data_IF_496386144068
#
_entry.id   IF_496386144068
#
_cell.length_a   1.000
_cell.length_b   1.000
_cell.length_c   1.000
_cell.angle_alpha   90.00
_cell.angle_beta   90.00
_cell.angle_gamma   90.00
#
_symmetry.space_group_name_H-M   'P 1'
#
loop_
_entity.id
_entity.type
_entity.pdbx_description
1 polymer ?
#
# COMPACT_ATOMS: atom_id res chain seq x y z
N UNK A 1 -0.41 -11.20 -11.92
CA UNK A 1 -1.17 -10.15 -11.96
C UNK A 1 -2.18 -9.88 -10.73
N UNK A 2 -2.51 -8.55 -9.98
CA UNK A 2 -2.43 -8.25 -8.80
C UNK A 2 -4.62 -7.38 -9.02
N UNK A 3 -5.09 -7.55 -8.34
CA UNK A 3 -6.02 -6.59 -7.68
C UNK A 3 -6.36 -6.44 -6.47
N UNK A 4 -5.72 -5.48 -5.95
CA UNK A 4 -5.39 -5.85 -4.43
C UNK A 4 -6.84 -4.30 -4.00
N UNK A 5 -7.37 -4.80 -2.71
CA UNK A 5 -8.43 -3.74 -2.41
C UNK A 5 -7.56 -2.39 -1.64
N UNK A 6 -6.24 -2.52 -0.88
CA UNK A 6 -5.31 -1.40 -0.44
C UNK A 6 -3.91 -1.77 -0.99
N UNK A 7 -3.35 -0.61 -1.56
CA UNK A 7 -1.42 -0.79 -1.65
C UNK A 7 -1.13 0.03 -0.28
N UNK A 8 -0.26 -0.34 0.78
CA UNK A 8 0.82 0.52 1.60
C UNK A 8 2.26 0.54 0.90
N UNK A 9 2.49 2.05 0.87
CA UNK A 9 3.87 1.95 0.70
C UNK A 9 4.80 2.13 1.43
N UNK A 10 6.11 1.57 1.92
CA UNK A 10 6.99 1.47 2.92
C UNK A 10 8.24 2.17 2.41
N UNK A 11 9.09 1.97 3.18
CA UNK A 11 10.69 2.86 3.14
C UNK A 11 10.72 4.45 2.83
N UNK A 12 11.83 4.79 2.85
CA UNK A 12 12.29 6.22 3.10
C UNK A 12 11.54 7.29 2.60
N UNK A 13 11.10 6.59 1.00
CA UNK A 13 10.40 7.61 0.24
C UNK A 13 8.72 7.65 0.58
N UNK A 14 8.28 6.78 1.22
CA UNK A 14 7.00 6.47 1.69
C UNK A 14 6.64 7.81 2.96
N UNK A 15 7.26 8.40 3.30
CA UNK A 15 7.08 9.52 4.24
C UNK A 15 6.61 11.02 3.45
N UNK A 16 7.03 10.98 1.86
CA UNK A 16 6.33 11.91 1.36
C UNK A 16 5.37 11.93 0.88
N UNK A 17 4.47 12.91 1.78
CA UNK A 17 3.09 12.91 1.89
C UNK A 17 2.49 13.23 0.55
N UNK A 18 3.12 13.84 -0.46
CA UNK A 18 2.78 14.24 -1.62
C UNK A 18 2.25 13.50 -2.12
N UNK A 19 3.34 12.32 -2.37
CA UNK A 19 3.05 10.56 -2.80
C UNK A 19 1.58 10.57 -2.91
N UNK A 20 0.78 10.31 -2.08
CA UNK A 20 -0.45 9.51 -1.91
C UNK A 20 -1.50 10.60 -2.79
N UNK A 21 -1.38 11.57 -2.37
CA UNK A 21 -2.88 12.69 -3.53
C UNK A 21 -2.77 11.98 -5.09
N UNK A 22 -0.92 12.22 -5.67
CA UNK A 22 -0.71 12.15 -6.48
C UNK A 22 -0.85 10.89 -7.76
N UNK A 23 -0.36 10.12 -6.56
CA UNK A 23 -0.68 8.49 -6.90
C UNK A 23 -2.09 7.73 -6.85
N UNK A 24 -2.83 8.47 -6.39
CA UNK A 24 -4.37 8.12 -6.43
C UNK A 24 -4.62 9.18 -7.52
N UNK A 25 -4.45 10.15 -8.12
CA UNK A 25 -5.17 10.49 -9.25
C UNK A 25 -4.48 9.80 -10.39
N UNK A 26 -3.19 9.21 -10.09
CA UNK A 26 -2.84 9.26 -11.60
C UNK A 26 -2.69 7.92 -11.74
N UNK A 27 -2.78 6.79 -10.91
CA UNK A 27 -3.31 5.56 -11.60
C UNK A 27 -3.91 4.93 -11.94
N UNK A 28 -5.64 5.48 -11.47
CA UNK A 28 -6.47 4.88 -12.87
C UNK A 28 -5.97 5.40 -13.70
N UNK A 29 -5.37 6.11 -14.25
CA UNK A 29 -5.38 6.43 -15.96
C UNK A 29 -4.48 5.35 -16.79
N UNK A 30 -3.94 3.94 -15.70
CA UNK A 30 -2.97 2.87 -16.15
C UNK A 30 -3.58 2.01 -16.32
N UNK A 31 -4.78 1.88 -15.72
CA UNK A 31 -5.63 0.73 -15.53
C UNK A 31 -6.87 0.03 -16.14
N UNK A 32 -6.67 -1.53 -16.65
CA UNK A 32 -7.89 -1.65 -17.34
C UNK A 32 -9.08 -0.73 -17.54
N UNK A 33 -10.16 -0.75 -18.28
CA UNK A 33 -11.12 0.01 -18.34
C UNK A 33 -12.09 -0.05 -17.23
N UNK A 34 -12.63 -1.53 -17.03
CA UNK A 34 -13.25 -2.20 -15.69
C UNK A 34 -12.85 -1.89 -14.27
N UNK A 35 -11.55 -1.84 -14.50
CA UNK A 35 -11.18 -1.98 -13.12
C UNK A 35 -11.15 -0.87 -12.33
N UNK A 36 -10.89 -1.00 -11.02
CA UNK A 36 -10.74 -0.36 -9.62
C UNK A 36 -9.67 0.36 -9.02
N UNK A 37 -9.54 1.49 -9.08
CA UNK A 37 -8.19 2.09 -8.04
C UNK A 37 -8.12 1.52 -6.83
N UNK A 38 -6.77 1.11 -6.06
CA UNK A 38 -6.57 0.70 -4.99
C UNK A 38 -6.77 1.73 -3.97
N UNK A 39 -6.96 1.62 -2.70
CA UNK A 39 -6.43 2.67 -2.03
C UNK A 39 -4.71 2.69 -1.65
N UNK A 40 -4.41 4.21 -1.48
CA UNK A 40 -2.82 3.97 -1.62
C UNK A 40 -2.63 4.64 -0.88
N UNK A 41 -1.48 4.33 0.42
CA UNK A 41 -1.50 4.80 1.93
C UNK A 41 -0.32 4.78 2.28
N UNK A 42 0.34 5.43 3.35
CA UNK A 42 1.53 5.21 4.12
C UNK A 42 1.67 3.61 4.56
N UNK A 43 3.25 2.93 5.18
CA UNK A 43 2.78 2.15 6.08
C UNK A 43 2.74 2.81 7.89
N UNK A 44 2.40 2.74 8.35
CA UNK A 44 1.71 2.53 9.72
C UNK A 44 2.84 2.21 10.74
N UNK A 45 3.26 1.08 10.57
CA UNK A 45 4.19 0.51 11.06
C UNK A 45 5.89 0.32 10.63
N UNK A 46 6.16 1.26 10.76
CA UNK A 46 7.80 0.80 9.67
C UNK A 46 8.91 0.41 10.19
N UNK A 47 9.51 0.64 11.24
CA UNK A 47 10.54 -0.37 12.01
C UNK A 47 10.13 -1.27 13.10
N UNK A 48 8.91 -1.37 13.52
CA UNK A 48 7.96 -2.41 13.94
C UNK A 48 7.52 -3.17 13.03
N UNK A 49 7.54 -2.96 11.91
CA UNK A 49 6.86 -3.90 11.01
C UNK A 49 7.40 -5.34 11.10
N UNK A 50 8.87 -5.29 10.96
CA UNK A 50 9.08 -6.95 10.56
C UNK A 50 8.76 -7.64 11.89
N UNK A 51 8.97 -6.96 13.19
CA UNK A 51 9.00 -8.02 14.02
C UNK A 51 7.48 -8.37 14.59
N UNK A 52 6.28 -7.38 13.96
CA UNK A 52 4.73 -7.55 14.03
C UNK A 52 4.47 -8.45 13.01
N UNK A 53 4.96 -8.39 11.49
CA UNK A 53 5.00 -9.41 10.65
C UNK A 53 5.51 -10.39 10.90
N UNK A 54 6.47 -10.92 11.65
CA UNK A 54 7.09 -12.31 12.29
C UNK A 54 6.23 -13.06 13.11
N UNK A 55 5.29 -12.13 13.97
CA UNK A 55 5.00 -12.60 15.03
C UNK A 55 3.19 -12.96 14.43
N UNK A 56 2.87 -12.22 13.68
CA UNK A 56 1.44 -12.39 12.69
C UNK A 56 1.40 -13.91 11.85
N UNK A 57 2.90 -14.48 11.39
CA UNK A 57 2.81 -15.47 10.99
C UNK A 57 2.24 -17.13 11.31
N UNK A 58 1.66 -16.79 12.84
CA UNK A 58 1.04 -17.47 13.66
C UNK A 58 -0.20 -17.18 14.46
N UNK A 59 -0.54 -15.97 13.19
CA UNK A 59 -1.72 -15.65 13.96
C UNK A 59 -3.47 -16.07 13.22
N UNK A 60 -3.22 -16.97 12.21
CA UNK A 60 -4.35 -17.20 11.62
C UNK A 60 -4.08 -18.99 11.53
N UNK A 61 -4.90 -19.45 11.86
CA UNK A 61 -5.14 -21.04 12.39
C UNK A 61 -4.65 -21.74 10.82
#
# INVERSE_FOLDING_TARGET
>A
MLDPHLVVLGGGLSNFSELYPLLNERVPRSMLSAAKAPRIEPARYGDAGGVRGAAFLNLTD
#
